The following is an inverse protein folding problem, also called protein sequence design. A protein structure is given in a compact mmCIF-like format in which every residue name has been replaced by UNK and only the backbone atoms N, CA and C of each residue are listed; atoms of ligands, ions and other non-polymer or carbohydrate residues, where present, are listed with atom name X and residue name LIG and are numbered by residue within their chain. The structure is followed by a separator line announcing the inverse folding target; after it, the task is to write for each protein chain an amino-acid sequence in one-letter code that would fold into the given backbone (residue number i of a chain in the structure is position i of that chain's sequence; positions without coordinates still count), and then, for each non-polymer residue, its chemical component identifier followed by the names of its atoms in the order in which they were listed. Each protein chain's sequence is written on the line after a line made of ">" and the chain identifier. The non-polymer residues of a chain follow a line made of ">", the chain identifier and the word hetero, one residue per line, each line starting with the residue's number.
data_IF_929593589571
#
_entry.id   IF_929593589571
#
_cell.length_a   1.000
_cell.length_b   1.000
_cell.length_c   1.000
_cell.angle_alpha   90.00
_cell.angle_beta   90.00
_cell.angle_gamma   90.00
#
_symmetry.space_group_name_H-M   'P 1'
#
loop_
_entity.id
_entity.type
_entity.pdbx_description
1 polymer ?
#
# COMPACT_ATOMS: atom_id res chain seq x y z
N UNK A 1 -24.77 -11.95 -37.45
CA UNK A 1 -24.36 -10.39 -37.53
C UNK A 1 -25.62 -9.86 -37.29
N UNK A 2 -26.39 -9.78 -36.82
CA UNK A 2 -28.12 -9.23 -36.94
C UNK A 2 -27.58 -8.23 -35.56
N UNK A 3 -27.78 -8.86 -34.78
CA UNK A 3 -27.89 -9.03 -33.18
C UNK A 3 -27.28 -7.64 -32.57
N UNK A 4 -25.51 -7.45 -33.31
CA UNK A 4 -24.60 -6.77 -32.42
C UNK A 4 -25.06 -5.20 -33.19
N UNK A 5 -25.72 -5.35 -34.46
CA UNK A 5 -26.11 -4.06 -35.03
C UNK A 5 -27.06 -3.03 -33.86
N UNK A 6 -28.18 -4.01 -33.71
CA UNK A 6 -29.30 -3.45 -32.54
C UNK A 6 -29.09 -2.99 -31.64
N UNK A 7 -28.26 -3.72 -30.72
CA UNK A 7 -27.50 -3.32 -30.27
C UNK A 7 -26.65 -1.94 -29.91
N UNK A 8 -25.80 -1.94 -30.84
CA UNK A 8 -25.34 -0.50 -31.08
C UNK A 8 -26.20 0.62 -31.26
N UNK A 9 -27.00 0.41 -32.15
CA UNK A 9 -28.24 1.73 -32.45
C UNK A 9 -29.10 2.22 -31.05
N UNK A 10 -29.66 0.99 -30.13
CA UNK A 10 -30.23 1.00 -29.41
C UNK A 10 -29.03 1.92 -28.17
N UNK A 11 -27.65 2.03 -28.23
CA UNK A 11 -26.76 2.27 -27.20
C UNK A 11 -26.60 4.04 -27.88
N UNK A 12 -26.43 3.97 -28.99
CA UNK A 12 -26.45 5.50 -30.04
C UNK A 12 -27.61 5.83 -29.27
N UNK A 13 -28.84 5.65 -29.86
CA UNK A 13 -29.95 6.57 -29.44
C UNK A 13 -30.13 7.00 -28.03
N UNK A 14 -30.15 6.18 -26.91
CA UNK A 14 -30.22 6.20 -25.32
C UNK A 14 -28.79 7.07 -24.86
N UNK A 15 -27.52 6.58 -25.12
CA UNK A 15 -26.47 7.21 -25.34
C UNK A 15 -25.89 8.67 -25.39
N UNK A 16 -26.64 8.47 -27.17
CA UNK A 16 -26.59 9.65 -28.03
C UNK A 16 -27.09 10.77 -27.56
N UNK A 17 -28.53 10.68 -27.86
CA UNK A 17 -29.83 11.33 -28.10
C UNK A 17 -30.39 11.73 -26.32
N UNK A 18 -30.72 11.28 -25.88
CA UNK A 18 -31.25 11.39 -24.21
C UNK A 18 -29.93 12.36 -23.63
N UNK A 19 -28.73 11.57 -23.18
CA UNK A 19 -27.48 12.29 -22.24
C UNK A 19 -27.45 13.30 -22.47
N UNK A 20 -27.30 13.89 -24.17
CA UNK A 20 -26.80 15.09 -24.31
C UNK A 20 -28.09 16.28 -24.60
N UNK A 21 -28.71 15.99 -24.24
CA UNK A 21 -30.23 17.24 -24.11
C UNK A 21 -30.25 17.08 -22.66
N UNK A 22 -29.96 16.46 -21.95
CA UNK A 22 -30.31 16.80 -20.04
C UNK A 22 -28.65 17.31 -19.87
N UNK A 23 -27.55 17.04 -20.57
CA UNK A 23 -26.59 17.95 -20.15
C UNK A 23 -26.40 19.19 -20.54
N UNK A 24 -27.46 19.30 -21.57
CA UNK A 24 -27.01 21.11 -22.26
C UNK A 24 -28.39 22.31 -21.32
N UNK A 25 -29.04 21.32 -20.97
CA UNK A 25 -30.28 22.15 -19.88
C UNK A 25 -29.37 22.42 -18.33
N UNK A 26 -28.49 21.49 -17.57
CA UNK A 26 -28.04 21.64 -16.60
C UNK A 26 -26.97 22.40 -16.15
N UNK A 27 -25.91 23.04 -17.25
CA UNK A 27 -24.97 24.35 -17.30
C UNK A 27 -23.73 23.95 -16.56
N UNK A 28 -23.67 22.20 -16.98
CA UNK A 28 -22.35 21.74 -17.24
C UNK A 28 -21.38 21.50 -18.19
N UNK A 29 -20.41 22.82 -17.77
CA UNK A 29 -19.42 22.93 -19.29
C UNK A 29 -18.56 21.99 -18.80
N UNK A 30 -18.42 20.98 -19.98
CA UNK A 30 -17.10 20.04 -19.96
C UNK A 30 -15.81 21.47 -20.15
N UNK A 31 -15.49 21.79 -18.99
CA UNK A 31 -13.93 22.16 -19.11
C UNK A 31 -12.86 21.67 -19.51
N UNK A 32 -11.92 21.37 -20.76
CA UNK A 32 -11.45 20.78 -21.10
C UNK A 32 -10.09 20.50 -20.42
N UNK A 33 -9.73 20.16 -19.62
CA UNK A 33 -8.45 20.16 -19.23
C UNK A 33 -7.09 19.51 -20.71
N UNK A 34 -6.31 20.76 -21.00
CA UNK A 34 -5.18 19.90 -21.24
C UNK A 34 -4.36 18.95 -20.94
N UNK A 35 -3.97 18.76 -21.54
CA UNK A 35 -3.33 17.23 -21.26
C UNK A 35 -2.02 16.87 -22.30
N UNK A 36 -1.24 17.76 -22.72
CA UNK A 36 -0.31 18.35 -23.32
C UNK A 36 1.00 18.94 -22.75
N UNK A 37 0.43 19.25 -21.41
CA UNK A 37 0.96 19.29 -20.50
C UNK A 37 2.73 18.69 -19.46
N UNK A 38 3.34 18.21 -20.08
CA UNK A 38 4.77 16.81 -19.58
C UNK A 38 4.62 17.58 -18.36
N UNK A 39 4.63 18.41 -17.34
CA UNK A 39 5.13 18.37 -16.40
C UNK A 39 4.04 17.49 -14.75
N UNK A 40 2.83 16.88 -15.57
CA UNK A 40 2.18 15.82 -14.63
C UNK A 40 2.53 14.66 -14.37
N UNK A 41 3.73 14.34 -14.74
CA UNK A 41 3.87 12.84 -14.48
C UNK A 41 5.18 13.17 -13.40
N UNK A 42 5.04 12.95 -12.31
CA UNK A 42 6.02 12.66 -11.01
C UNK A 42 5.87 13.59 -10.15
N UNK A 43 4.94 13.40 -9.04
CA UNK A 43 5.02 14.03 -7.85
C UNK A 43 3.35 12.93 -7.07
N UNK A 44 4.85 11.37 -6.48
CA UNK A 44 3.93 11.06 -5.59
C UNK A 44 3.05 12.73 -4.48
N UNK A 45 2.20 12.56 -4.44
CA UNK A 45 1.30 13.39 -3.30
C UNK A 45 0.93 12.66 -2.31
N UNK A 46 2.10 12.38 -1.48
CA UNK A 46 2.48 12.61 -0.53
C UNK A 46 3.28 13.86 -0.08
N UNK A 47 2.36 15.28 -0.02
CA UNK A 47 2.40 16.17 0.43
C UNK A 47 1.35 17.50 1.03
N UNK A 48 0.98 16.80 2.67
CA UNK A 48 0.83 17.86 3.43
C UNK A 48 1.17 16.46 4.84
N UNK A 49 2.71 16.27 4.97
CA UNK A 49 3.49 16.13 6.50
C UNK A 49 2.82 17.42 6.82
N UNK A 50 2.06 17.22 7.60
CA UNK A 50 1.17 17.90 8.60
C UNK A 50 2.55 17.17 9.99
N UNK A 51 3.39 17.82 10.08
CA UNK A 51 4.55 17.49 11.65
C UNK A 51 4.57 17.43 12.68
N UNK A 52 3.35 16.27 12.99
CA UNK A 52 2.78 15.94 14.12
C UNK A 52 2.94 14.61 14.91
N UNK A 53 3.97 13.76 14.62
CA UNK A 53 4.44 12.50 14.26
C UNK A 53 5.94 12.54 15.53
N UNK A 54 4.87 12.92 16.66
CA UNK A 54 6.24 12.82 18.01
C UNK A 54 6.35 11.63 17.96
N UNK A 55 7.90 10.70 17.59
CA UNK A 55 8.21 9.45 17.32
C UNK A 55 7.64 8.97 18.53
N UNK A 56 6.88 7.95 18.56
CA UNK A 56 6.55 7.05 19.81
C UNK A 56 7.63 6.20 20.43
N UNK A 57 8.46 6.86 21.15
CA UNK A 57 9.80 6.46 21.83
C UNK A 57 9.43 5.15 22.92
N UNK A 58 9.49 3.79 23.24
CA UNK A 58 8.64 3.04 24.53
C UNK A 58 9.81 2.71 25.26
N UNK A 59 10.02 2.53 26.52
CA UNK A 59 11.01 1.94 27.04
C UNK A 59 11.55 0.74 26.82
N UNK A 60 13.15 0.28 26.42
CA UNK A 60 13.56 -1.41 26.14
C UNK A 60 13.12 -1.83 27.48
N UNK A 61 12.20 -2.12 27.80
CA UNK A 61 11.84 -3.52 28.41
C UNK A 61 10.69 -4.66 27.99
N UNK A 62 10.49 -5.65 29.03
CA UNK A 62 9.70 -6.46 28.51
C UNK A 62 8.41 -6.58 27.66
N UNK A 63 7.63 -5.35 28.25
CA UNK A 63 6.66 -5.18 27.22
C UNK A 63 6.86 -4.38 25.75
N UNK A 64 8.08 -3.68 25.67
CA UNK A 64 8.35 -3.53 24.68
C UNK A 64 7.93 -3.94 23.01
N UNK A 65 7.25 -3.41 21.93
CA UNK A 65 7.08 -3.94 20.58
C UNK A 65 8.27 -4.65 20.66
N UNK A 66 8.15 -5.34 19.18
CA UNK A 66 8.90 -6.31 18.56
C UNK A 66 8.58 -7.11 17.13
N UNK A 67 9.08 -7.24 16.43
CA UNK A 67 8.80 -8.40 15.23
C UNK A 67 9.94 -9.01 14.67
N UNK A 68 9.49 -10.43 14.46
CA UNK A 68 10.42 -11.61 14.01
C UNK A 68 9.52 -11.31 12.65
N UNK A 69 10.38 -11.81 11.22
CA UNK A 69 9.96 -12.39 9.70
C UNK A 69 10.65 -13.58 9.70
N UNK A 70 10.14 -14.10 8.81
CA UNK A 70 10.14 -15.45 7.97
C UNK A 70 9.83 -15.16 6.39
N UNK A 71 10.34 -15.47 5.49
CA UNK A 71 10.25 -16.08 4.22
C UNK A 71 10.13 -17.71 3.84
N UNK A 72 9.04 -17.81 3.53
CA UNK A 72 8.74 -18.97 2.85
C UNK A 72 8.61 -19.61 1.43
N UNK A 73 9.35 -20.27 0.77
CA UNK A 73 8.61 -20.39 -0.63
C UNK A 73 7.45 -21.01 -0.65
N UNK A 74 6.56 -20.17 -1.49
CA UNK A 74 5.00 -21.24 -1.83
C UNK A 74 5.51 -22.02 -2.59
N UNK A 75 5.04 -23.30 -2.46
CA UNK A 75 4.93 -24.16 -3.60
C UNK A 75 4.40 -24.01 -4.59
N UNK A 76 3.75 -23.13 -4.70
CA UNK A 76 2.71 -23.19 -6.35
C UNK A 76 3.77 -21.83 -7.05
N UNK A 77 4.11 -20.73 -6.63
CA UNK A 77 4.80 -19.61 -7.23
C UNK A 77 4.90 -19.00 -6.34
N UNK A 78 6.05 -17.21 -5.94
CA UNK A 78 6.51 -16.86 -5.45
C UNK A 78 6.90 -17.13 -4.25
N UNK A 79 6.50 -16.21 -3.17
CA UNK A 79 6.85 -16.03 -1.56
C UNK A 79 6.09 -15.69 -0.61
N UNK A 80 6.03 -16.44 0.60
CA UNK A 80 4.86 -16.05 1.49
C UNK A 80 6.15 -15.38 2.89
N UNK A 81 5.56 -14.28 3.04
CA UNK A 81 6.46 -13.38 3.84
C UNK A 81 5.41 -13.64 5.21
N UNK A 82 5.57 -14.02 6.15
CA UNK A 82 5.53 -14.15 7.40
C UNK A 82 5.84 -13.48 8.38
N UNK A 83 5.26 -12.25 8.99
CA UNK A 83 5.06 -11.13 10.21
C UNK A 83 4.86 -11.65 11.21
N UNK A 84 5.43 -11.25 12.11
CA UNK A 84 5.17 -12.14 13.89
C UNK A 84 5.66 -11.00 14.82
N UNK A 85 4.68 -10.00 14.71
CA UNK A 85 4.89 -9.07 15.94
C UNK A 85 4.85 -9.52 17.56
N UNK A 86 5.41 -9.08 18.00
CA UNK A 86 5.23 -9.14 20.03
C UNK A 86 4.78 -7.71 20.75
N UNK A 87 3.90 -7.70 21.46
CA UNK A 87 3.54 -6.55 22.20
C UNK A 87 3.03 -5.44 21.55
N UNK A 88 2.43 -6.10 20.48
CA UNK A 88 1.89 -4.85 19.03
C UNK A 88 0.67 -5.96 18.15
N UNK A 89 -0.43 -4.94 17.82
CA UNK A 89 -1.83 -5.13 17.09
C UNK A 89 -1.78 -4.51 16.23
N UNK A 90 -1.90 -5.33 14.98
CA UNK A 90 -2.75 -4.60 13.87
C UNK A 90 -3.79 -4.37 13.82
N UNK A 91 -3.90 -3.00 13.76
CA UNK A 91 -5.25 -1.89 13.65
C UNK A 91 -5.65 -1.29 12.41
N UNK A 92 -6.04 -1.81 11.62
CA UNK A 92 -6.45 -1.01 10.10
C UNK A 92 -7.71 -0.52 10.22
N UNK A 93 -8.65 -0.76 10.91
CA UNK A 93 -9.47 0.75 11.67
C UNK A 93 -9.47 1.23 11.90
N UNK A 94 -8.22 1.94 12.82
CA UNK A 94 -7.04 2.96 13.44
C UNK A 94 -6.52 3.41 12.60
N UNK A 95 -6.09 2.80 11.31
CA UNK A 95 -5.15 3.48 10.45
C UNK A 95 -5.08 5.24 9.92
N UNK A 96 -4.39 5.65 9.89
CA UNK A 96 -4.34 7.41 10.02
C UNK A 96 -4.97 8.07 10.79
N UNK A 97 -5.23 7.45 12.09
CA UNK A 97 -5.97 8.36 13.15
C UNK A 97 -4.95 8.54 14.61
N UNK A 98 -5.37 9.13 15.45
CA UNK A 98 -4.30 9.45 17.04
C UNK A 98 -3.89 8.09 16.94
N UNK A 99 -2.71 8.24 18.03
CA UNK A 99 -1.56 7.23 18.26
C UNK A 99 -2.16 6.44 19.77
N UNK A 100 -2.53 4.91 19.21
CA UNK A 100 -2.57 4.48 20.55
C UNK A 100 -1.74 3.31 20.61
N UNK A 101 -0.97 3.09 21.84
CA UNK A 101 0.16 2.06 21.96
C UNK A 101 0.35 0.79 21.88
N UNK A 102 0.70 0.43 21.00
CA UNK A 102 1.00 -0.99 20.84
C UNK A 102 0.38 -1.42 19.82
N UNK A 103 -0.58 -0.20 18.52
CA UNK A 103 -1.28 -0.59 17.56
C UNK A 103 -0.80 0.30 16.48
N UNK A 104 -1.09 -0.55 15.22
CA UNK A 104 -1.00 0.25 13.89
C UNK A 104 -0.89 -0.86 12.36
N UNK A 105 0.03 -0.69 12.17
CA UNK A 105 0.50 -1.38 11.01
C UNK A 105 1.75 -1.78 11.01
N UNK A 106 2.52 -2.29 9.82
CA UNK A 106 3.99 -2.72 8.98
C UNK A 106 3.82 -1.84 7.92
N UNK A 107 5.20 -2.00 7.67
CA UNK A 107 5.22 -1.48 6.39
C UNK A 107 6.55 -2.38 6.08
N UNK A 108 6.54 -2.79 5.07
CA UNK A 108 7.41 -4.00 3.85
C UNK A 108 7.97 -3.47 3.05
N UNK A 109 9.61 -3.38 2.48
CA UNK A 109 10.60 -2.99 1.86
C UNK A 109 11.01 -4.36 1.15
N UNK A 110 11.53 -4.44 -0.07
CA UNK A 110 12.15 -5.16 -1.20
C UNK A 110 13.16 -4.49 -1.59
N UNK A 111 14.67 -4.97 -1.08
CA UNK A 111 15.94 -3.62 -1.64
C UNK A 111 16.17 -2.51 -1.01
N UNK A 112 15.28 -1.91 0.11
CA UNK A 112 14.94 -0.47 0.79
C UNK A 112 13.98 -0.01 -0.28
N UNK A 113 13.31 -0.53 -1.28
CA UNK A 113 11.87 0.16 -1.85
C UNK A 113 10.94 -0.12 -1.10
N UNK A 114 9.94 0.32 -0.86
CA UNK A 114 8.44 0.64 0.20
C UNK A 114 7.89 -0.35 -0.99
N UNK A 115 7.31 -1.55 -0.76
CA UNK A 115 6.33 -2.29 -1.27
C UNK A 115 5.02 -1.98 -0.94
N UNK A 116 4.49 -1.50 0.45
CA UNK A 116 3.61 -0.78 0.97
C UNK A 116 3.37 -0.99 2.50
N UNK A 117 1.93 -1.21 2.54
CA UNK A 117 1.98 -1.25 4.31
C UNK A 117 0.75 -2.59 4.38
N UNK A 118 0.86 -3.21 5.79
CA UNK A 118 0.39 -4.81 5.87
C UNK A 118 -0.21 -4.38 7.33
N UNK A 119 -1.40 -4.87 7.46
CA UNK A 119 -2.54 -4.90 8.41
C UNK A 119 -2.59 -6.24 9.07
N UNK A 120 -2.03 -7.13 8.73
CA UNK A 120 -1.75 -8.71 9.00
C UNK A 120 -0.65 -9.41 8.91
N UNK A 121 -0.66 -11.00 9.49
CA UNK A 121 0.35 -11.32 9.66
C UNK A 121 1.43 -12.06 8.45
N UNK A 122 0.84 -12.28 6.96
CA UNK A 122 0.55 -12.91 6.26
C UNK A 122 0.81 -11.75 4.84
N UNK A 123 1.46 -12.00 3.87
CA UNK A 123 1.88 -11.49 2.86
C UNK A 123 2.43 -12.32 1.24
N UNK A 124 1.56 -12.14 0.50
CA UNK A 124 2.17 -12.99 -0.62
C UNK A 124 3.08 -12.11 -1.59
N UNK A 125 4.03 -12.48 -1.79
CA UNK A 125 4.89 -11.36 -2.80
C UNK A 125 5.13 -12.77 -3.92
N UNK A 126 4.21 -12.23 -4.96
CA UNK A 126 4.68 -13.03 -6.36
C UNK A 126 5.97 -13.42 -6.94
N UNK A 127 6.45 -12.51 -7.07
CA UNK A 127 8.01 -12.46 -7.43
C UNK A 127 9.17 -11.53 -6.50
N UNK A 128 9.90 -12.34 -6.63
CA UNK A 128 11.77 -10.84 -5.84
C UNK A 128 12.27 -11.12 -7.01
N UNK A 129 13.33 -9.68 -6.94
CA UNK A 129 14.26 -9.82 -8.25
C UNK A 129 15.43 -10.65 -7.98
N UNK A 130 16.23 -11.61 -9.10
CA UNK A 130 17.27 -12.76 -8.71
C UNK A 130 18.22 -12.07 -7.95
N UNK A 131 19.12 -13.16 -7.36
CA UNK A 131 19.74 -12.81 -6.22
C UNK A 131 19.61 -12.74 -4.87
N UNK A 132 20.65 -12.15 -4.36
CA UNK A 132 20.15 -11.75 -2.73
C UNK A 132 19.40 -10.26 -2.29
N UNK A 133 17.86 -10.86 -1.95
CA UNK A 133 17.13 -10.01 -1.94
C UNK A 133 17.23 -9.50 -0.30
N UNK A 134 17.22 -8.03 -0.40
CA UNK A 134 16.79 -7.65 1.70
C UNK A 134 15.33 -7.58 1.45
N UNK A 135 14.74 -8.23 2.53
CA UNK A 135 13.70 -7.74 2.91
C UNK A 135 13.41 -7.20 4.50
N UNK A 136 13.16 -6.24 4.46
CA UNK A 136 12.90 -5.28 5.64
C UNK A 136 11.50 -4.88 6.22
N UNK A 137 10.87 -5.12 7.18
CA UNK A 137 9.68 -4.72 7.81
C UNK A 137 9.82 -3.86 8.97
N UNK A 138 9.22 -2.84 9.32
CA UNK A 138 9.33 -1.75 9.98
C UNK A 138 7.48 -2.00 10.71
N UNK A 139 7.42 -1.57 12.15
CA UNK A 139 6.19 -1.61 12.48
C UNK A 139 6.53 0.18 12.96
N UNK A 140 4.55 0.72 12.83
CA UNK A 140 4.26 2.36 12.60
C UNK A 140 3.15 2.32 13.32
N UNK A 141 2.80 3.08 13.89
CA UNK A 141 1.68 4.04 14.73
C UNK A 141 0.43 3.98 13.77
N UNK A 142 -0.51 4.14 14.42
CA UNK A 142 -2.07 4.58 13.76
C UNK A 142 -1.50 5.69 13.51
N UNK A 143 -0.57 6.84 13.33
CA UNK A 143 -0.31 8.01 12.85
C UNK A 143 0.59 8.17 11.89
N UNK A 144 1.04 6.72 11.29
CA UNK A 144 2.24 6.88 10.97
C UNK A 144 3.40 6.67 10.59
N UNK A 145 3.90 7.36 12.31
CA UNK A 145 4.78 7.49 12.98
C UNK A 145 5.68 6.03 13.25
N UNK A 146 7.14 6.07 12.94
CA UNK A 146 7.96 5.40 13.27
C UNK A 146 7.78 4.83 14.69
N UNK A 147 7.87 3.42 15.00
CA UNK A 147 7.70 2.85 16.39
C UNK A 147 9.13 2.64 16.87
N UNK A 148 9.23 3.18 17.99
CA UNK A 148 10.82 3.33 18.25
C UNK A 148 10.77 2.84 19.83
N UNK A 149 11.96 1.94 20.20
CA UNK A 149 12.36 1.48 21.37
C UNK A 149 13.83 1.50 21.72
N UNK A 150 13.93 2.21 22.66
CA UNK A 150 15.36 2.42 23.30
C UNK A 150 16.05 3.88 22.17
N UNK A 151 15.22 4.35 21.44
CA UNK A 151 15.82 5.08 20.35
C UNK A 151 16.13 4.34 19.19
N UNK A 152 15.62 2.91 18.96
CA UNK A 152 15.76 2.22 17.84
C UNK A 152 14.27 1.84 17.35
N UNK A 153 14.22 1.95 16.00
CA UNK A 153 12.90 1.44 14.96
C UNK A 153 12.59 -0.28 15.82
N UNK A 154 11.77 -0.33 15.53
CA UNK A 154 11.25 -1.52 15.53
C UNK A 154 10.97 -2.16 13.89
N UNK A 155 11.92 -2.97 14.15
CA UNK A 155 12.14 -3.87 12.36
C UNK A 155 12.86 -4.93 12.60
N UNK A 156 12.48 -5.46 11.57
CA UNK A 156 13.21 -7.00 11.56
C UNK A 156 13.83 -6.93 9.61
N UNK A 157 15.02 -7.69 9.72
CA UNK A 157 15.48 -7.96 8.61
C UNK A 157 16.02 -9.54 8.34
N UNK A 158 15.84 -9.87 6.80
CA UNK A 158 16.68 -10.82 6.25
C UNK A 158 16.75 -10.58 4.67
N UNK A 159 18.13 -11.52 4.50
CA UNK A 159 18.06 -11.59 2.91
C UNK A 159 17.92 -12.81 2.62
N UNK A 160 16.92 -13.29 1.74
CA UNK A 160 17.09 -14.12 0.89
C UNK A 160 17.51 -14.43 -0.30
N UNK A 161 17.99 -15.79 -1.17
CA UNK A 161 18.64 -15.55 -2.16
C UNK A 161 17.20 -16.37 -2.86
N UNK A 162 16.86 -15.25 -4.09
CA UNK A 162 16.04 -16.03 -5.19
C UNK A 162 16.50 -15.93 -5.65
N UNK A 163 15.59 -17.24 -6.83
CA UNK A 163 16.02 -17.47 -8.09
C UNK A 163 14.87 -17.47 -9.04
N UNK A 164 15.17 -16.55 -10.35
CA UNK A 164 14.34 -16.68 -10.88
C UNK A 164 13.34 -18.14 -11.31
N UNK A 165 12.02 -18.24 -10.43
CA UNK A 165 11.29 -19.55 -10.62
C UNK A 165 10.75 -19.28 -12.40
N UNK A 166 11.76 -19.37 -13.35
CA UNK A 166 11.04 -19.78 -14.46
C UNK A 166 10.21 -20.41 -15.20
N UNK A 167 9.40 -19.45 -14.90
CA UNK A 167 7.95 -20.00 -15.52
C UNK A 167 8.14 -20.96 -17.29
#
# INVERSE_FOLDING_TARGET
>A
MSRSLALFAIGLIFGGGVGFVIAAGSGSTFDSHDHADPSQHGSNAEMAAHDHSAVTNLPADSNAPSVAIKMIKDPMAGWNLHVTPQNFRFSPENASTEEILGEGHAHVYINGEKLGRLYANWIHLPSLPDGDVEIKVSLNGNSHSPLMVGGLPVEAKLIVQADDDGS
#
